data_IF_483099920445
#
_entry.id   IF_483099920445
#
_cell.length_a   1.000
_cell.length_b   1.000
_cell.length_c   1.000
_cell.angle_alpha   90.00
_cell.angle_beta   90.00
_cell.angle_gamma   90.00
#
_symmetry.space_group_name_H-M   'P 1'
#
loop_
_entity.id
_entity.type
_entity.pdbx_description
1 polymer ?
#
# COMPACT_ATOMS: atom_id res chain seq x y z
N UNK A 1 13.89 -15.70 -33.43
CA UNK A 1 14.45 -14.79 -32.54
C UNK A 1 13.82 -15.48 -31.03
N UNK A 2 15.36 -15.47 -30.09
CA UNK A 2 14.65 -14.98 -29.03
C UNK A 2 14.36 -14.03 -28.08
N UNK A 3 13.21 -13.44 -28.21
CA UNK A 3 13.03 -12.60 -27.27
C UNK A 3 13.96 -12.76 -25.62
N UNK A 4 14.76 -12.11 -25.46
CA UNK A 4 15.70 -11.90 -23.65
C UNK A 4 14.88 -11.20 -23.13
N UNK A 5 13.76 -12.19 -22.66
CA UNK A 5 12.97 -11.69 -21.08
C UNK A 5 13.82 -10.85 -20.64
N UNK A 6 13.86 -9.42 -20.10
CA UNK A 6 14.55 -8.36 -19.15
C UNK A 6 14.06 -9.04 -17.82
N UNK A 7 15.42 -9.47 -17.09
CA UNK A 7 15.49 -10.34 -15.67
C UNK A 7 15.26 -8.88 -14.59
N UNK A 8 14.53 -8.27 -13.91
CA UNK A 8 13.98 -7.37 -13.24
C UNK A 8 15.22 -8.28 -11.62
N UNK A 9 15.90 -7.09 -11.05
CA UNK A 9 16.71 -7.83 -9.79
C UNK A 9 15.90 -7.38 -8.49
N UNK A 10 16.44 -8.13 -7.41
CA UNK A 10 15.14 -7.56 -6.56
C UNK A 10 15.68 -6.55 -5.56
N UNK A 11 16.53 -5.68 -6.17
CA UNK A 11 16.61 -3.81 -5.50
C UNK A 11 15.62 -3.19 -6.63
N UNK A 12 15.81 -3.28 -7.89
CA UNK A 12 14.89 -2.63 -8.34
C UNK A 12 13.26 -2.44 -8.14
N UNK A 13 13.05 -3.66 -7.81
CA UNK A 13 11.48 -4.10 -6.67
C UNK A 13 11.41 -3.25 -5.58
N UNK A 14 12.09 -3.70 -5.11
CA UNK A 14 12.40 -2.47 -3.77
C UNK A 14 12.26 -1.67 -3.65
N UNK A 15 12.73 -0.51 -4.74
CA UNK A 15 12.81 0.84 -5.07
C UNK A 15 11.86 1.09 -5.35
N UNK A 16 10.94 0.66 -6.46
CA UNK A 16 9.34 0.89 -6.65
C UNK A 16 8.57 0.20 -5.63
N UNK A 17 8.86 -0.50 -4.80
CA UNK A 17 7.76 -0.36 -3.55
C UNK A 17 7.79 0.86 -2.61
N UNK A 18 9.18 1.13 -2.45
CA UNK A 18 8.86 2.49 -1.50
C UNK A 18 8.74 3.43 -2.20
N UNK A 19 8.96 3.70 -3.53
CA UNK A 19 8.78 4.67 -3.89
C UNK A 19 6.94 5.14 -4.17
N UNK A 20 6.83 3.57 -4.51
CA UNK A 20 4.98 3.56 -4.43
C UNK A 20 4.26 4.29 -3.12
N UNK A 21 5.10 3.13 -1.85
CA UNK A 21 4.68 3.67 -0.85
C UNK A 21 5.18 5.60 -0.21
N UNK A 22 6.08 6.04 -0.66
CA UNK A 22 6.03 7.61 -0.58
C UNK A 22 4.72 8.20 -0.91
N UNK A 23 4.14 8.34 -2.71
CA UNK A 23 3.32 8.44 -3.54
C UNK A 23 2.02 8.23 -2.63
N UNK A 24 1.57 6.98 -2.48
CA UNK A 24 0.81 6.72 -1.35
C UNK A 24 0.49 7.35 -0.38
N UNK A 25 1.66 7.68 0.89
CA UNK A 25 1.97 7.76 1.81
C UNK A 25 1.92 9.69 1.59
N UNK A 26 1.61 10.26 0.72
CA UNK A 26 1.05 11.56 0.35
C UNK A 26 -0.14 11.90 0.38
N UNK A 27 -0.64 10.96 -0.53
CA UNK A 27 -2.25 10.45 -0.35
C UNK A 27 -2.75 10.30 0.56
N UNK A 28 -2.42 9.19 1.72
CA UNK A 28 -3.27 8.38 2.62
C UNK A 28 -3.04 10.09 3.53
N UNK A 29 -2.01 10.74 3.51
CA UNK A 29 -1.70 12.06 4.43
C UNK A 29 -2.57 13.37 4.04
N UNK A 30 -2.91 13.35 2.80
CA UNK A 30 -3.71 14.88 2.38
C UNK A 30 -5.41 14.49 2.40
N UNK A 31 -5.82 12.95 2.54
CA UNK A 31 -7.19 12.27 2.70
C UNK A 31 -6.85 12.22 4.53
N UNK A 32 -6.82 12.32 5.62
CA UNK A 32 -6.40 11.72 6.62
C UNK A 32 -6.40 10.80 7.02
N UNK A 33 -5.78 10.43 6.42
CA UNK A 33 -6.06 8.34 6.69
C UNK A 33 -4.63 8.18 7.68
N UNK A 34 -3.68 9.21 7.81
CA UNK A 34 -2.75 9.34 9.05
C UNK A 34 -2.67 10.80 9.22
N UNK A 35 -2.32 11.22 10.39
CA UNK A 35 -2.07 12.24 10.94
C UNK A 35 -0.84 12.72 11.29
N UNK A 36 -0.31 13.58 11.11
CA UNK A 36 1.31 14.16 11.07
C UNK A 36 1.62 13.68 12.85
N UNK A 37 0.53 13.48 13.72
CA UNK A 37 0.89 12.85 15.20
C UNK A 37 1.57 11.68 14.51
N UNK A 38 0.53 10.80 14.23
CA UNK A 38 1.22 9.71 13.72
C UNK A 38 2.67 8.88 13.61
N UNK A 39 2.95 10.31 12.33
CA UNK A 39 4.03 10.09 11.78
C UNK A 39 5.20 10.59 13.07
N UNK A 40 4.89 11.49 13.40
CA UNK A 40 5.79 12.00 14.81
C UNK A 40 6.31 10.68 15.70
N UNK A 41 5.13 10.35 16.43
CA UNK A 41 5.14 8.79 16.82
C UNK A 41 6.03 7.77 16.70
N UNK A 42 6.26 7.70 14.72
CA UNK A 42 6.83 6.84 14.53
C UNK A 42 8.46 6.97 14.36
N UNK A 43 8.21 8.56 14.30
CA UNK A 43 10.20 9.12 14.25
C UNK A 43 10.86 9.13 15.35
N UNK A 44 10.20 9.91 16.41
CA UNK A 44 10.65 10.30 17.60
C UNK A 44 10.49 8.87 19.00
N UNK A 45 9.54 8.49 18.66
CA UNK A 45 8.87 7.72 20.02
C UNK A 45 9.36 5.61 19.58
N UNK A 46 9.79 6.04 17.92
CA UNK A 46 10.51 4.56 17.32
C UNK A 46 8.66 3.51 17.04
N UNK A 47 7.26 4.44 17.23
CA UNK A 47 6.30 3.33 17.31
C UNK A 47 5.99 3.60 15.95
N UNK A 48 6.72 2.91 15.50
CA UNK A 48 6.25 3.09 13.58
C UNK A 48 5.21 1.41 13.12
N UNK A 49 5.17 0.68 14.31
CA UNK A 49 4.55 -0.77 13.77
C UNK A 49 2.99 -0.65 13.38
N UNK A 50 2.23 0.03 13.20
CA UNK A 50 0.78 0.17 12.67
C UNK A 50 1.51 0.94 10.82
N UNK A 51 2.21 2.02 11.23
CA UNK A 51 2.58 2.40 10.05
C UNK A 51 3.18 2.04 8.99
N UNK A 52 4.15 1.12 9.59
CA UNK A 52 5.25 0.13 8.87
C UNK A 52 4.28 -1.12 8.62
N UNK A 53 3.17 -0.89 8.59
CA UNK A 53 2.32 -2.58 8.09
C UNK A 53 1.01 -1.88 7.05
N UNK A 54 0.03 -0.53 7.73
CA UNK A 54 -0.66 -0.19 7.08
C UNK A 54 -0.52 0.20 5.51
N UNK A 55 0.58 1.34 5.71
CA UNK A 55 1.31 2.22 4.92
C UNK A 55 1.46 1.21 3.76
N UNK A 56 2.47 0.73 3.48
CA UNK A 56 2.76 -0.31 2.82
C UNK A 56 1.94 -1.35 2.36
N UNK A 57 0.71 -2.15 2.95
CA UNK A 57 -0.16 -2.76 2.90
C UNK A 57 -0.73 -2.10 1.66
N UNK A 58 -1.08 -0.52 2.31
CA UNK A 58 -2.70 0.33 1.13
C UNK A 58 -1.51 0.47 -0.05
N UNK A 59 -0.21 0.51 0.08
CA UNK A 59 0.38 1.15 -1.57
C UNK A 59 0.45 -0.74 -2.31
N UNK A 60 0.44 -1.84 -1.35
CA UNK A 60 0.50 -2.97 -2.55
C UNK A 60 -1.00 -3.57 -3.20
N UNK A 61 -2.55 -2.71 -1.98
CA UNK A 61 -3.86 -2.97 -2.72
C UNK A 61 -3.78 -2.04 -4.02
N UNK A 62 -3.56 -0.90 -3.86
CA UNK A 62 -3.67 0.11 -5.08
C UNK A 62 -2.59 -0.77 -6.08
N UNK A 63 -1.46 -1.19 -6.24
CA UNK A 63 -0.84 -1.88 -7.34
C UNK A 63 -1.96 -2.93 -7.62
N UNK A 64 -2.41 -4.04 -6.80
CA UNK A 64 -3.00 -5.22 -7.29
C UNK A 64 -4.10 -4.72 -8.09
N UNK A 65 -4.98 -3.68 -7.59
CA UNK A 65 -6.61 -3.30 -7.97
C UNK A 65 -6.02 -2.56 -9.19
N UNK A 66 -5.22 -1.94 -9.70
CA UNK A 66 -4.62 -1.07 -10.46
C UNK A 66 -4.49 -2.30 -12.07
N UNK A 67 -3.58 -3.39 -11.79
CA UNK A 67 -3.04 -4.08 -12.27
C UNK A 67 -4.10 -5.52 -12.40
N UNK A 68 -5.21 -5.39 -11.78
CA UNK A 68 -6.57 -6.32 -12.37
C UNK A 68 -7.36 -5.26 -12.90
N UNK A 69 -7.57 -3.87 -12.96
CA UNK A 69 -8.10 -3.71 -14.22
C UNK A 69 -7.69 -3.02 -15.09
N UNK A 70 -6.74 -3.13 -15.23
CA UNK A 70 -5.65 -2.99 -16.60
C UNK A 70 -5.74 -4.25 -17.28
N UNK A 71 -6.11 -5.49 -16.97
CA UNK A 71 -6.34 -6.98 -17.38
C UNK A 71 -4.48 -7.68 -17.40
N UNK A 72 -3.37 -6.92 -16.94
CA UNK A 72 -2.24 -7.30 -17.34
C UNK A 72 -2.21 -8.67 -16.82
N UNK A 73 -1.02 -8.94 -17.28
CA UNK A 73 -0.49 -10.58 -16.94
C UNK A 73 0.07 -10.35 -15.47
N UNK A 74 0.45 -9.12 -14.94
CA UNK A 74 1.35 -9.43 -14.10
C UNK A 74 1.33 -8.17 -13.20
N UNK A 75 2.26 -8.27 -12.11
CA UNK A 75 1.84 -6.52 -11.47
C UNK A 75 2.07 -4.78 -11.82
N UNK A 76 1.34 -4.35 -12.27
CA UNK A 76 2.10 -3.08 -12.81
C UNK A 76 2.74 -2.24 -11.84
N UNK A 77 3.61 -2.22 -11.81
CA UNK A 77 4.55 -1.64 -11.55
C UNK A 77 5.28 -0.06 -11.57
N UNK A 78 5.29 -0.03 -12.47
CA UNK A 78 5.64 1.35 -13.88
C UNK A 78 4.61 1.52 -14.83
N UNK A 79 4.02 2.68 -15.11
CA UNK A 79 3.24 3.09 -17.00
C UNK A 79 3.99 1.89 -17.93
N UNK A 80 5.08 1.51 -17.81
CA UNK A 80 5.22 0.68 -18.96
C UNK A 80 6.00 -0.51 -18.27
N UNK A 81 6.16 -0.89 -17.23
CA UNK A 81 6.86 -2.08 -16.11
C UNK A 81 5.45 -3.35 -15.19
N UNK A 82 5.43 -4.20 -16.28
CA UNK A 82 4.60 -5.33 -15.31
C UNK A 82 6.04 -6.49 -15.28
N UNK A 83 5.53 -6.21 -13.93
CA UNK A 83 6.52 -7.78 -13.07
C UNK A 83 5.21 -8.97 -13.02
N UNK A 84 6.06 -9.78 -14.02
CA UNK A 84 5.82 -11.08 -14.15
C UNK A 84 6.76 -12.01 -13.23
N UNK A 85 6.11 -13.76 -13.49
CA UNK A 85 6.74 -14.77 -12.96
C UNK A 85 8.20 -14.86 -13.47
N UNK A 86 7.84 -14.45 -15.19
CA UNK A 86 8.86 -14.91 -16.09
C UNK A 86 10.31 -13.56 -16.02
N UNK A 87 9.70 -12.38 -15.50
CA UNK A 87 10.74 -11.42 -15.49
C UNK A 87 11.03 -11.14 -14.18
N UNK A 88 10.23 -11.49 -13.14
CA UNK A 88 10.39 -10.56 -11.62
C UNK A 88 11.63 -11.97 -11.13
N UNK A 89 12.36 -11.44 -9.78
CA UNK A 89 13.63 -11.88 -9.31
C UNK A 89 13.30 -13.46 -9.32
N UNK A 90 14.22 -14.22 -9.55
CA UNK A 90 14.70 -15.49 -8.90
C UNK A 90 14.80 -15.50 -7.73
N UNK A 91 15.42 -15.29 -6.95
CA UNK A 91 15.54 -15.78 -5.25
C UNK A 91 14.37 -15.66 -4.67
N UNK A 92 14.68 -16.59 -3.58
CA UNK A 92 13.68 -17.14 -3.08
C UNK A 92 12.45 -16.23 -1.80
N UNK A 93 13.47 -14.63 -1.23
CA UNK A 93 12.90 -13.69 -0.98
C UNK A 93 11.44 -13.29 -1.93
N UNK A 94 11.79 -12.96 -3.15
CA UNK A 94 10.72 -12.71 -4.33
C UNK A 94 10.01 -13.44 -4.55
N UNK A 95 10.10 -14.71 -4.45
CA UNK A 95 9.12 -16.03 -5.09
C UNK A 95 7.75 -15.82 -3.82
N UNK A 96 8.60 -16.00 -2.60
CA UNK A 96 7.83 -15.37 -1.14
C UNK A 96 6.41 -14.34 -0.99
N UNK A 97 7.10 -13.31 -2.20
CA UNK A 97 6.76 -12.02 -1.56
C UNK A 97 5.40 -11.99 -2.89
N UNK A 98 6.34 -12.24 -4.44
CA UNK A 98 5.41 -11.76 -5.48
C UNK A 98 4.46 -13.03 -5.82
N UNK A 99 4.38 -13.92 -5.66
CA UNK A 99 4.08 -15.16 -6.28
C UNK A 99 2.36 -14.83 -5.24
N UNK A 100 2.58 -14.49 -4.24
CA UNK A 100 1.17 -14.45 -3.34
C UNK A 100 0.42 -12.91 -3.65
N UNK A 101 1.14 -12.45 -4.53
CA UNK A 101 0.43 -11.03 -4.83
C UNK A 101 0.10 -11.16 -6.62
N UNK A 102 0.73 -11.83 -6.93
CA UNK A 102 0.19 -12.27 -8.19
C UNK A 102 -1.59 -13.36 -7.98
N UNK A 103 -1.60 -13.90 -6.90
CA UNK A 103 -2.55 -14.95 -6.86
C UNK A 103 -3.60 -13.82 -6.27
N UNK A 104 -3.19 -12.68 -5.20
CA UNK A 104 -4.61 -12.21 -4.77
C UNK A 104 -4.37 -11.10 -5.89
N UNK A 105 -3.68 -10.65 -6.69
CA UNK A 105 -4.15 -9.66 -7.82
C UNK A 105 -5.26 -10.36 -9.14
N UNK A 106 -5.54 -11.75 -9.33
CA UNK A 106 -5.82 -12.49 -9.78
C UNK A 106 -7.85 -12.69 -9.41
N UNK A 107 -7.19 -12.81 -7.67
CA UNK A 107 -8.44 -12.49 -6.87
C UNK A 107 -9.48 -11.44 -7.04
N UNK A 108 -8.81 -10.34 -6.68
CA UNK A 108 -9.90 -9.12 -6.77
C UNK A 108 -9.85 -8.70 -8.41
N UNK A 109 -9.49 -9.42 -9.43
CA UNK A 109 -9.89 -9.39 -10.41
C UNK A 109 -11.31 -9.91 -10.77
N UNK A 110 -11.74 -10.89 -10.47
CA UNK A 110 -12.84 -12.13 -10.63
C UNK A 110 -13.62 -11.62 -9.32
N UNK A 111 -13.61 -10.87 -8.15
CA UNK A 111 -14.14 -9.96 -7.30
C UNK A 111 -14.97 -9.02 -8.27
N UNK A 112 -14.08 -8.29 -9.00
CA UNK A 112 -15.24 -7.55 -9.83
C UNK A 112 -15.43 -5.94 -8.67
N UNK A 113 -14.60 -5.51 -8.36
CA UNK A 113 -15.14 -4.71 -7.57
C UNK A 113 -15.57 -3.19 -7.81
N UNK A 114 -17.03 -2.14 -7.26
CA UNK A 114 -17.19 -1.39 -7.51
C UNK A 114 -16.18 -0.12 -7.09
N UNK A 115 -16.35 0.88 -7.84
CA UNK A 115 -15.02 1.74 -7.32
C UNK A 115 -15.47 2.46 -5.61
N UNK A 116 -16.30 2.28 -5.23
CA UNK A 116 -17.42 2.29 -3.98
C UNK A 116 -16.54 1.81 -3.07
N UNK A 117 -16.51 0.48 -3.22
CA UNK A 117 -15.77 -0.60 -2.58
C UNK A 117 -14.53 -0.61 -2.88
N UNK A 118 -14.11 -0.34 -3.74
CA UNK A 118 -12.36 -0.17 -3.67
C UNK A 118 -11.73 0.64 -2.79
N UNK A 119 -12.84 2.26 -3.12
CA UNK A 119 -12.97 3.51 -2.10
C UNK A 119 -12.58 2.84 -0.86
N UNK A 120 -13.47 2.30 0.00
CA UNK A 120 -13.74 1.66 1.27
C UNK A 120 -13.27 1.17 1.58
N UNK A 121 -12.64 -0.20 0.58
CA UNK A 121 -11.26 -1.20 1.07
C UNK A 121 -9.99 -0.52 1.34
N UNK A 122 -9.85 0.31 0.36
CA UNK A 122 -8.33 1.17 0.66
C UNK A 122 -8.61 2.14 1.94
N UNK A 123 -9.42 2.61 2.16
CA UNK A 123 -9.79 3.21 3.73
C UNK A 123 -9.74 1.76 5.16
N UNK A 124 -9.98 1.00 4.61
CA UNK A 124 -10.38 0.05 5.70
C UNK A 124 -9.08 -0.98 6.03
N UNK A 125 -8.16 -0.69 5.16
CA UNK A 125 -6.70 -0.91 5.26
C UNK A 125 -5.91 -0.19 6.68
N UNK A 126 -6.42 0.67 5.92
CA UNK A 126 -5.78 2.22 7.39
C UNK A 126 -6.56 2.26 8.56
N UNK A 127 -7.51 2.06 8.36
CA UNK A 127 -8.62 2.56 10.00
C UNK A 127 -9.02 1.27 10.76
N UNK A 128 -9.35 0.05 10.05
CA UNK A 128 -9.71 -1.16 10.77
C UNK A 128 -8.63 -2.24 11.06
N UNK A 129 -8.72 -2.32 12.26
CA UNK A 129 -7.96 -3.81 12.66
C UNK A 129 -8.04 -4.95 11.51
N UNK A 130 -9.29 -5.66 11.15
CA UNK A 130 -9.12 -6.69 10.25
C UNK A 130 -9.02 -7.68 10.90
N UNK A 131 -8.80 -8.41 11.86
CA UNK A 131 -8.58 -9.70 12.84
C UNK A 131 -9.72 -10.67 12.83
N UNK A 132 -10.85 -9.55 12.53
CA UNK A 132 -12.01 -10.78 12.66
C UNK A 132 -13.43 -10.20 12.09
N UNK A 133 -14.33 -10.72 11.58
CA UNK A 133 -15.49 -10.38 10.28
C UNK A 133 -15.92 -9.33 11.22
N UNK A 134 -16.16 -8.99 12.30
CA UNK A 134 -16.96 -7.74 13.08
C UNK A 134 -16.69 -6.90 13.05
N UNK A 135 -15.42 -6.72 12.19
CA UNK A 135 -14.46 -5.35 12.85
C UNK A 135 -14.83 -4.72 10.89
N UNK A 136 -16.39 -4.99 10.21
CA UNK A 136 -16.24 -4.54 9.42
C UNK A 136 -18.20 -3.79 9.81
N UNK A 137 -18.85 -4.13 11.00
CA UNK A 137 -19.94 -4.14 11.28
C UNK A 137 -20.33 -2.64 11.21
N UNK A 138 -19.54 -1.62 11.46
CA UNK A 138 -19.60 0.12 11.52
C UNK A 138 -19.18 0.38 10.45
N UNK A 139 -18.68 -0.35 9.77
CA UNK A 139 -17.73 0.51 9.13
C UNK A 139 -18.71 0.83 7.42
N UNK A 140 -19.94 1.19 7.75
CA UNK A 140 -20.48 1.19 6.28
C UNK A 140 -20.11 0.56 5.34
N UNK A 141 -19.22 -0.77 5.07
CA UNK A 141 -18.90 -1.07 3.43
C UNK A 141 -20.07 -1.42 2.86
N UNK A 142 -19.52 -0.99 1.27
CA UNK A 142 -21.24 -1.00 0.77
C UNK A 142 -21.90 -2.50 0.21
N UNK A 143 -21.21 -3.49 0.26
CA UNK A 143 -21.57 -4.85 0.30
C UNK A 143 -22.22 -5.32 1.82
N UNK A 144 -23.54 -5.72 1.92
CA UNK A 144 -24.29 -6.83 2.69
C UNK A 144 -24.03 -8.19 2.69
N UNK A 145 -23.01 -8.73 1.64
CA UNK A 145 -22.84 -9.79 1.59
C UNK A 145 -21.63 -10.36 2.37
N UNK A 146 -22.27 -11.38 3.38
CA UNK A 146 -21.14 -11.46 4.40
C UNK A 146 -19.89 -12.57 3.83
N UNK A 147 -20.30 -13.52 2.74
CA UNK A 147 -19.14 -14.01 2.21
C UNK A 147 -18.19 -12.84 0.96
N UNK A 148 -19.02 -12.26 0.31
CA UNK A 148 -17.81 -11.12 -0.28
C UNK A 148 -17.15 -10.03 0.81
N UNK A 149 -17.59 -9.64 1.99
CA UNK A 149 -17.04 -9.12 3.09
C UNK A 149 -15.93 -10.06 3.26
N UNK A 150 -16.20 -10.95 3.77
CA UNK A 150 -15.05 -12.06 4.46
C UNK A 150 -14.09 -12.55 3.18
N UNK A 151 -14.15 -12.22 1.75
CA UNK A 151 -13.25 -12.72 1.39
C UNK A 151 -11.88 -11.05 0.89
N UNK A 152 -13.11 -10.45 0.90
CA UNK A 152 -11.98 -8.53 1.14
C UNK A 152 -10.99 -8.51 2.14
N UNK A 153 -11.71 -8.71 3.18
CA UNK A 153 -11.09 -8.73 4.50
C UNK A 153 -10.06 -9.70 4.67
N UNK A 154 -9.94 -11.18 4.06
CA UNK A 154 -9.17 -12.13 3.79
C UNK A 154 -7.95 -11.24 2.86
N UNK A 155 -8.04 -10.34 1.85
CA UNK A 155 -7.74 -9.96 1.09
C UNK A 155 -6.53 -9.03 1.76
N UNK A 156 -7.17 -8.11 2.80
CA UNK A 156 -6.53 -7.26 3.34
C UNK A 156 -5.38 -7.65 4.36
N UNK A 157 -5.92 -8.52 5.33
CA UNK A 157 -5.13 -9.52 6.32
C UNK A 157 -4.08 -10.11 5.54
N UNK A 158 -4.11 -11.04 4.52
CA UNK A 158 -3.26 -11.34 3.82
C UNK A 158 -1.90 -10.41 3.26
N UNK A 159 -2.58 -9.68 2.80
CA UNK A 159 -1.56 -8.39 2.30
C UNK A 159 -0.50 -7.82 4.21
N UNK A 160 -1.37 -7.69 5.04
CA UNK A 160 -0.57 -7.31 6.12
C UNK A 160 0.33 -8.49 6.90
N UNK A 161 -0.18 -9.62 6.56
CA UNK A 161 0.80 -10.68 7.06
C UNK A 161 1.78 -10.32 6.06
N UNK A 162 2.04 -10.18 4.68
CA UNK A 162 3.05 -10.10 3.76
C UNK A 162 3.88 -8.79 4.08
N UNK A 163 3.29 -7.77 4.48
CA UNK A 163 4.08 -7.05 4.98
C UNK A 163 4.98 -6.59 6.23
N UNK A 164 4.05 -7.47 7.41
CA UNK A 164 4.71 -7.68 8.67
C UNK A 164 5.64 -8.81 8.13
N UNK A 165 6.20 -9.73 7.93
CA UNK A 165 6.76 -10.27 7.18
C UNK A 165 8.15 -9.81 6.87
N UNK A 166 7.73 -8.82 5.78
CA UNK A 166 8.89 -7.75 5.22
C UNK A 166 9.36 -6.77 6.13
N UNK A 167 8.38 -6.51 7.07
CA UNK A 167 9.14 -5.24 7.98
C UNK A 167 10.17 -5.77 8.73
N UNK A 168 10.35 -7.13 8.87
CA UNK A 168 11.52 -8.18 9.66
C UNK A 168 13.15 -7.53 8.87
N UNK A 169 12.62 -7.32 7.69
CA UNK A 169 13.95 -7.50 7.20
C UNK A 169 14.43 -5.85 7.35
N UNK A 170 16.22 -6.22 8.14
CA UNK A 170 16.87 -5.12 7.70
C UNK A 170 16.50 -4.05 6.90
N UNK A 171 16.99 -4.54 5.66
CA UNK A 171 16.51 -3.99 4.12
C UNK A 171 15.38 -2.57 4.50
N UNK A 172 14.15 -3.41 4.75
CA UNK A 172 12.98 -2.46 4.61
C UNK A 172 13.12 -1.84 5.56
N UNK A 173 13.07 -2.19 7.07
CA UNK A 173 13.43 -1.02 8.37
C UNK A 173 14.18 0.23 7.71
N UNK A 174 15.27 -0.37 7.07
CA UNK A 174 16.15 1.00 7.13
C UNK A 174 15.27 1.82 5.46
N UNK A 175 14.81 1.56 4.47
CA UNK A 175 13.85 1.88 3.44
C UNK A 175 12.36 2.78 3.94
N UNK A 176 11.94 2.11 4.96
CA UNK A 176 11.00 2.94 5.58
C UNK A 176 10.95 4.08 6.31
N UNK A 177 12.16 3.81 7.28
CA UNK A 177 12.49 4.83 8.00
C UNK A 177 12.84 5.89 7.15
N UNK A 178 13.47 5.72 6.64
CA UNK A 178 13.92 6.66 5.14
C UNK A 178 12.14 8.00 5.14
N UNK A 179 11.53 6.50 4.17
CA UNK A 179 10.19 7.00 3.82
C UNK A 179 9.35 8.39 4.83
N UNK A 180 9.43 7.21 6.02
CA UNK A 180 8.26 8.19 6.93
C UNK A 180 9.10 9.65 7.15
N UNK A 181 10.86 9.89 7.33
CA UNK A 181 10.69 11.13 7.57
C UNK A 181 10.83 12.08 6.22
N UNK A 182 11.36 11.74 5.10
CA UNK A 182 10.36 12.47 3.69
C UNK A 182 9.12 12.66 4.14
N UNK A 183 8.16 11.97 4.36
CA UNK A 183 6.63 12.08 4.61
C UNK A 183 6.45 13.11 5.76
N UNK A 184 7.33 13.54 7.08
CA UNK A 184 7.21 14.00 8.06
C UNK A 184 7.29 15.97 7.34
N UNK A 185 8.69 15.70 6.94
CA UNK A 185 9.27 17.05 6.23
C UNK A 185 8.37 17.88 5.16
N UNK A 186 7.33 16.71 4.22
CA UNK A 186 6.48 17.35 3.44
C UNK A 186 5.22 17.99 4.46
N UNK A 187 5.16 17.40 5.22
CA UNK A 187 3.62 17.09 6.32
C UNK A 187 3.89 18.79 7.00
N UNK A 188 4.92 19.18 6.98
CA UNK A 188 5.97 20.48 8.32
C UNK A 188 5.40 21.40 6.53
N UNK A 189 6.00 21.33 5.53
CA UNK A 189 5.85 22.15 4.71
C UNK A 189 4.55 22.50 4.08
N UNK A 190 3.67 21.39 4.06
CA UNK A 190 2.37 21.65 3.64
C UNK A 190 1.41 22.70 4.57
N UNK A 191 1.95 22.83 5.47
CA UNK A 191 1.26 23.03 6.88
C UNK A 191 2.25 24.29 7.23
N UNK A 192 3.50 24.65 6.95
CA UNK A 192 3.60 25.97 6.92
C UNK A 192 3.13 27.13 5.44
N UNK A 193 2.81 25.93 4.42
CA UNK A 193 2.52 27.04 3.46
C UNK A 193 1.01 27.32 3.61
N UNK A 194 0.22 26.49 4.34
CA UNK A 194 -1.25 26.81 4.72
C UNK A 194 -1.30 28.20 6.14
N UNK A 195 -0.17 28.19 6.62
CA UNK A 195 -0.33 29.58 7.39
C UNK A 195 -0.11 30.51 6.54
N UNK A 196 0.52 30.89 5.68
CA UNK A 196 1.31 31.94 4.38
C UNK A 196 -0.08 32.23 3.87
N UNK A 197 -0.83 31.40 3.59
CA UNK A 197 -2.28 31.93 3.04
C UNK A 197 -3.24 32.64 3.57
N UNK A 198 -2.97 32.08 4.85
CA UNK A 198 -4.37 32.44 5.87
C UNK A 198 -4.23 34.16 6.24
N UNK A 199 -2.24 34.50 6.05
CA UNK A 199 -2.53 35.73 6.48
C UNK A 199 -2.59 36.92 5.77
N UNK A 200 -3.00 36.90 4.72
CA UNK A 200 -3.54 37.36 2.78
C UNK A 200 -4.61 37.97 2.82
N UNK A 201 -5.44 37.39 3.58
CA UNK A 201 -7.27 37.50 3.59
C UNK A 201 -7.50 38.57 4.77
N UNK A 202 -7.16 39.44 5.61
CA UNK A 202 -7.51 40.44 6.56
C UNK A 202 -6.87 42.01 6.24
N UNK A 203 -8.35 42.71 5.00
CA UNK A 203 -8.49 43.96 5.45
C UNK A 203 -8.97 44.47 6.69
#
# INVERSE_FOLDING_TARGET
MKWKIQQYKPVQVWDWFFKSCEVNGRIVLRDGLISVKEIEECIFKGNCKKLSIKLPAWSLLQCLLTSAKSNSDGLVISDDIELTRMNGPKDRVFEWFIGPLLIMKEQLKNLELEESEETCLKELVMRSKNDIPEDWDSTGFPSKDNVRRAQLQAIIRRLQGIVSSMSRMPTFRRKFRNLVKILYIEALQASASAKEGNNIDEP
#
